data_IF_368303441910
#
_entry.id   IF_368303441910
#
_cell.length_a   1.000
_cell.length_b   1.000
_cell.length_c   1.000
_cell.angle_alpha   90.00
_cell.angle_beta   90.00
_cell.angle_gamma   90.00
#
_symmetry.space_group_name_H-M   'P 1'
#
loop_
_entity.id
_entity.type
_entity.pdbx_description
1 polymer ?
#
# COMPACT_ATOMS: atom_id res chain seq x y z
N UNK A 1 -16.26 29.09 -32.07
CA UNK A 1 -16.97 28.20 -31.88
C UNK A 1 -16.66 26.81 -30.75
N UNK A 2 -17.11 27.44 -29.33
CA UNK A 2 -16.73 26.54 -28.58
C UNK A 2 -16.11 25.01 -28.86
N UNK A 3 -15.41 24.05 -28.48
CA UNK A 3 -15.56 22.47 -28.38
C UNK A 3 -16.14 22.33 -27.13
N UNK A 4 -17.41 21.96 -26.62
CA UNK A 4 -17.99 21.32 -25.70
C UNK A 4 -16.95 20.27 -25.34
N UNK A 5 -16.32 20.38 -24.02
CA UNK A 5 -15.29 19.46 -23.88
C UNK A 5 -16.11 18.27 -23.43
N UNK A 6 -16.72 16.83 -24.46
CA UNK A 6 -17.16 16.16 -24.28
C UNK A 6 -16.98 15.11 -23.08
N UNK A 7 -17.36 14.45 -22.16
CA UNK A 7 -16.73 13.38 -21.03
C UNK A 7 -16.36 12.57 -21.86
N UNK A 8 -15.24 11.85 -21.47
CA UNK A 8 -14.42 11.00 -22.20
C UNK A 8 -15.77 9.74 -22.05
N UNK A 9 -15.69 8.86 -22.74
CA UNK A 9 -16.56 8.18 -22.56
C UNK A 9 -16.34 6.74 -22.02
N UNK A 10 -15.11 6.35 -21.01
CA UNK A 10 -14.91 6.05 -20.23
C UNK A 10 -15.34 6.54 -18.75
N UNK A 11 -15.90 7.52 -18.33
CA UNK A 11 -16.38 8.16 -17.02
C UNK A 11 -17.75 7.75 -17.08
N UNK A 12 -17.99 7.20 -16.14
CA UNK A 12 -19.66 6.49 -15.76
C UNK A 12 -20.52 7.14 -14.72
N UNK A 13 -20.55 8.79 -15.13
CA UNK A 13 -21.56 9.72 -15.70
C UNK A 13 -23.18 9.92 -16.52
N UNK A 14 -23.83 9.81 -16.28
CA UNK A 14 -25.00 9.93 -17.05
C UNK A 14 -25.28 11.49 -17.40
N UNK A 15 -24.99 11.83 -18.47
CA UNK A 15 -25.86 13.07 -19.25
C UNK A 15 -25.53 14.37 -18.40
N UNK A 16 -24.11 15.06 -18.50
CA UNK A 16 -23.86 16.57 -18.71
C UNK A 16 -22.58 16.46 -19.90
N UNK A 17 -22.61 17.86 -20.40
CA UNK A 17 -22.10 18.07 -21.65
C UNK A 17 -20.43 18.93 -21.14
N UNK A 18 -20.23 18.79 -20.38
CA UNK A 18 -19.05 19.45 -18.98
C UNK A 18 -18.89 18.95 -17.98
N UNK A 19 -17.44 18.36 -18.49
CA UNK A 19 -16.91 17.98 -17.47
C UNK A 19 -16.48 18.61 -16.13
N UNK A 20 -16.34 20.23 -16.18
CA UNK A 20 -16.59 21.47 -15.32
C UNK A 20 -17.42 20.87 -14.05
N UNK A 21 -19.12 20.45 -14.65
CA UNK A 21 -19.98 20.45 -14.18
C UNK A 21 -20.16 19.14 -13.52
N UNK A 22 -19.54 17.98 -13.94
CA UNK A 22 -19.35 16.90 -13.62
C UNK A 22 -18.75 16.93 -12.06
N UNK A 23 -17.61 17.48 -11.68
CA UNK A 23 -16.91 17.97 -11.02
C UNK A 23 -17.21 18.43 -9.76
N UNK A 24 -17.98 19.71 -10.23
CA UNK A 24 -18.89 20.72 -9.59
C UNK A 24 -19.93 20.42 -8.58
N UNK A 25 -20.73 18.98 -9.70
CA UNK A 25 -21.83 18.51 -8.81
C UNK A 25 -21.74 17.92 -7.62
N UNK A 26 -22.39 17.87 -6.82
CA UNK A 26 -22.63 16.63 -5.84
C UNK A 26 -22.89 14.85 -6.53
N UNK A 27 -24.12 14.96 -6.94
CA UNK A 27 -24.82 13.76 -7.75
C UNK A 27 -24.02 13.11 -8.76
N UNK A 28 -23.32 14.02 -9.78
CA UNK A 28 -22.02 13.56 -10.84
C UNK A 28 -21.16 12.56 -9.90
N UNK A 29 -20.60 13.50 -9.05
CA UNK A 29 -19.41 13.03 -8.46
C UNK A 29 -19.82 11.38 -7.56
N UNK A 30 -20.84 11.55 -6.81
CA UNK A 30 -21.18 10.53 -6.33
C UNK A 30 -21.30 9.34 -7.26
N UNK A 31 -22.35 9.68 -8.49
CA UNK A 31 -22.59 8.87 -9.60
C UNK A 31 -21.47 8.21 -9.96
N UNK A 32 -20.12 9.05 -10.52
CA UNK A 32 -18.89 8.31 -10.95
C UNK A 32 -18.33 7.31 -9.54
N UNK A 33 -18.30 7.80 -8.43
CA UNK A 33 -18.42 6.77 -7.74
C UNK A 33 -18.65 5.17 -7.32
N UNK A 34 -20.04 5.51 -7.43
CA UNK A 34 -21.05 4.60 -7.12
C UNK A 34 -21.20 3.29 -8.47
N UNK A 35 -20.75 3.95 -9.54
CA UNK A 35 -20.43 2.82 -11.00
C UNK A 35 -19.17 2.76 -11.28
N UNK A 36 -18.22 2.80 -10.75
CA UNK A 36 -16.74 2.15 -10.27
C UNK A 36 -16.94 0.41 -10.21
N UNK A 37 -16.64 0.16 -11.70
CA UNK A 37 -16.84 -1.18 -11.23
C UNK A 37 -15.59 -2.29 -11.01
N UNK A 38 -15.24 -3.22 -9.99
CA UNK A 38 -14.31 -3.87 -10.29
C UNK A 38 -15.36 -5.39 -11.13
N UNK A 39 -14.95 -5.69 -12.37
CA UNK A 39 -15.95 -6.35 -13.36
C UNK A 39 -15.51 -7.68 -12.96
N UNK A 40 -16.21 -9.06 -12.62
CA UNK A 40 -15.95 -10.69 -12.44
C UNK A 40 -15.17 -10.52 -10.89
N UNK A 41 -15.28 -9.19 -10.29
CA UNK A 41 -14.22 -10.06 -9.05
C UNK A 41 -15.17 -11.14 -8.26
N UNK A 42 -16.91 -10.98 -8.19
CA UNK A 42 -17.35 -11.80 -8.09
C UNK A 42 -17.17 -13.82 -8.08
N UNK A 43 -16.46 -13.75 -9.46
CA UNK A 43 -15.89 -14.53 -10.41
C UNK A 43 -15.08 -15.09 -10.24
N UNK A 44 -13.93 -14.67 -9.59
CA UNK A 44 -12.47 -15.09 -9.27
C UNK A 44 -12.47 -16.17 -8.25
N UNK A 45 -11.27 -16.48 -8.41
CA UNK A 45 -10.54 -17.93 -7.84
C UNK A 45 -11.16 -17.47 -6.18
N UNK A 46 -10.63 -16.63 -5.77
CA UNK A 46 -10.70 -16.07 -4.47
C UNK A 46 -12.30 -16.18 -3.71
N UNK A 47 -13.17 -15.97 -4.53
CA UNK A 47 -14.40 -15.92 -4.30
C UNK A 47 -15.09 -17.17 -4.53
N UNK A 48 -15.20 -17.86 -5.59
CA UNK A 48 -15.41 -19.09 -5.88
C UNK A 48 -14.75 -20.07 -5.47
N UNK A 49 -13.44 -20.13 -4.89
CA UNK A 49 -12.96 -21.26 -4.61
C UNK A 49 -12.74 -21.97 -5.94
N UNK A 50 -12.65 -21.98 -6.84
CA UNK A 50 -11.81 -22.61 -8.03
C UNK A 50 -10.60 -22.17 -8.84
N UNK A 51 -9.59 -23.14 -8.46
CA UNK A 51 -8.24 -23.28 -9.15
C UNK A 51 -8.18 -22.55 -10.25
N UNK A 52 -9.46 -22.70 -11.88
CA UNK A 52 -8.93 -22.57 -12.96
C UNK A 52 -9.59 -21.13 -12.92
N UNK A 53 -9.91 -20.57 -12.41
CA UNK A 53 -10.22 -18.77 -12.61
C UNK A 53 -9.21 -18.02 -11.92
N UNK A 54 -9.73 -16.61 -13.23
CA UNK A 54 -8.62 -15.63 -12.23
C UNK A 54 -8.42 -15.24 -10.99
N UNK A 55 -7.44 -15.14 -10.48
CA UNK A 55 -6.99 -14.18 -9.10
C UNK A 55 -7.79 -12.68 -9.29
N UNK A 56 -8.25 -11.87 -7.91
CA UNK A 56 -8.55 -10.87 -8.26
C UNK A 56 -7.25 -9.78 -8.27
N UNK A 57 -5.92 -10.62 -8.10
CA UNK A 57 -5.04 -9.73 -8.91
C UNK A 57 -4.89 -9.69 -9.94
N UNK A 58 -4.99 -10.66 -10.80
CA UNK A 58 -5.15 -10.99 -12.22
C UNK A 58 -6.05 -9.96 -12.87
N UNK A 59 -7.78 -10.15 -12.14
CA UNK A 59 -8.24 -9.07 -12.66
C UNK A 59 -7.93 -7.76 -12.35
N UNK A 60 -7.51 -7.24 -11.31
CA UNK A 60 -7.19 -6.20 -10.95
C UNK A 60 -5.95 -5.42 -12.23
N UNK A 61 -4.98 -6.39 -12.53
CA UNK A 61 -4.07 -6.13 -13.68
C UNK A 61 -4.70 -5.67 -14.68
N UNK A 62 -5.73 -6.81 -15.11
CA UNK A 62 -6.63 -6.53 -16.62
C UNK A 62 -7.19 -4.91 -16.85
N UNK A 63 -7.99 -4.62 -15.49
CA UNK A 63 -8.69 -3.52 -15.07
C UNK A 63 -7.73 -2.29 -15.13
N UNK A 64 -6.77 -2.42 -14.47
CA UNK A 64 -5.22 -1.01 -14.49
C UNK A 64 -5.18 -1.15 -16.48
N UNK A 65 -5.32 -2.21 -17.49
CA UNK A 65 -4.15 -2.32 -18.33
C UNK A 65 -3.11 -2.56 -18.70
N UNK A 66 -2.74 -3.24 -17.68
CA UNK A 66 -1.47 -3.53 -17.11
C UNK A 66 -1.05 -4.69 -17.95
N UNK A 67 0.24 -4.67 -18.95
CA UNK A 67 0.80 -6.25 -19.46
C UNK A 67 0.59 -6.83 -18.10
N UNK A 68 -0.04 -8.36 -18.42
CA UNK A 68 0.01 -9.33 -17.38
C UNK A 68 1.79 -10.03 -16.77
N UNK A 69 2.07 -10.47 -16.00
CA UNK A 69 3.36 -10.13 -15.65
C UNK A 69 4.67 -11.66 -16.04
N UNK A 70 4.14 -12.56 -16.38
CA UNK A 70 5.04 -13.52 -17.52
C UNK A 70 5.52 -13.18 -18.57
N UNK A 71 4.01 -12.12 -18.98
CA UNK A 71 4.54 -11.81 -20.74
C UNK A 71 4.68 -10.19 -20.86
N UNK A 72 5.16 -9.66 -19.54
CA UNK A 72 6.34 -8.49 -19.55
C UNK A 72 7.87 -8.64 -19.06
N UNK A 73 7.85 -9.79 -18.45
CA UNK A 73 9.10 -10.73 -18.53
C UNK A 73 9.36 -10.86 -20.15
N UNK A 74 8.91 -11.79 -20.43
CA UNK A 74 8.99 -11.83 -22.36
C UNK A 74 9.41 -10.53 -23.34
N UNK A 75 8.44 -9.95 -22.51
CA UNK A 75 8.80 -8.56 -23.42
C UNK A 75 10.15 -8.25 -22.73
N UNK A 76 10.52 -7.34 -21.63
CA UNK A 76 11.78 -7.29 -20.74
C UNK A 76 13.40 -7.89 -21.44
N UNK A 77 12.94 -9.51 -22.02
CA UNK A 77 13.64 -10.14 -22.42
C UNK A 77 14.19 -9.69 -23.96
N UNK A 78 13.44 -9.16 -24.39
CA UNK A 78 13.62 -8.76 -25.95
C UNK A 78 13.82 -7.10 -26.00
N UNK A 79 13.58 -6.41 -24.83
CA UNK A 79 13.77 -4.75 -24.53
C UNK A 79 15.22 -4.49 -24.43
N UNK A 80 16.08 -3.57 -25.12
CA UNK A 80 17.08 -3.48 -24.77
C UNK A 80 17.49 -2.46 -23.78
N UNK A 81 18.70 -2.68 -23.16
CA UNK A 81 18.75 -1.80 -22.17
C UNK A 81 19.22 -0.73 -22.11
N UNK A 82 18.31 0.19 -21.63
CA UNK A 82 18.44 2.27 -21.86
C UNK A 82 20.04 2.65 -21.94
N UNK A 83 20.99 1.73 -21.01
CA UNK A 83 22.19 2.18 -20.76
C UNK A 83 23.03 1.27 -21.72
N UNK A 84 23.14 -0.19 -22.22
CA UNK A 84 24.04 -0.96 -22.80
C UNK A 84 23.36 -1.05 -24.11
N UNK A 85 22.24 -0.90 -24.19
CA UNK A 85 21.27 -0.68 -25.67
C UNK A 85 21.58 -2.09 -26.59
N UNK A 86 21.29 -3.01 -25.91
CA UNK A 86 21.15 -4.29 -26.01
C UNK A 86 20.30 -5.16 -25.06
N UNK A 87 19.56 -5.93 -25.66
CA UNK A 87 18.39 -6.94 -24.28
C UNK A 87 19.38 -7.79 -23.60
N UNK A 88 18.96 -8.28 -22.66
CA UNK A 88 17.61 -7.86 -22.16
C UNK A 88 17.66 -6.46 -21.45
N UNK A 89 16.65 -6.20 -20.91
CA UNK A 89 16.05 -4.74 -20.20
C UNK A 89 17.13 -4.67 -18.83
N UNK A 90 16.92 -3.43 -18.24
CA UNK A 90 17.94 -3.42 -16.78
C UNK A 90 17.30 -4.27 -15.86
N UNK A 91 16.07 -4.35 -15.90
CA UNK A 91 15.40 -5.37 -14.78
C UNK A 91 15.56 -6.26 -15.11
N UNK A 92 15.83 -7.12 -16.02
CA UNK A 92 15.68 -8.58 -16.26
C UNK A 92 17.41 -8.53 -16.01
N UNK A 93 18.66 -7.90 -15.96
CA UNK A 93 20.24 -8.03 -15.76
C UNK A 93 20.26 -7.75 -14.46
N UNK A 94 19.36 -7.13 -13.67
CA UNK A 94 19.60 -6.81 -12.56
C UNK A 94 18.39 -6.85 -11.72
N UNK A 95 18.51 -8.44 -11.35
CA UNK A 95 17.00 -9.05 -11.04
C UNK A 95 16.92 -8.89 -9.85
N UNK A 96 17.94 -8.10 -8.51
CA UNK A 96 17.93 -8.25 -7.19
C UNK A 96 17.48 -6.71 -6.97
N UNK A 97 17.68 -5.94 -7.85
CA UNK A 97 17.21 -4.21 -7.97
C UNK A 97 15.81 -4.21 -7.78
N UNK A 98 15.22 -5.47 -8.76
CA UNK A 98 13.36 -4.68 -8.69
C UNK A 98 12.73 -6.19 -8.83
N UNK A 99 12.99 -7.70 -9.68
CA UNK A 99 12.05 -8.78 -9.76
C UNK A 99 12.29 -9.34 -8.09
N UNK A 100 13.39 -9.01 -7.49
CA UNK A 100 13.30 -10.07 -5.94
C UNK A 100 12.53 -8.93 -5.61
N UNK A 101 12.05 -7.93 -5.58
CA UNK A 101 11.05 -7.39 -4.95
C UNK A 101 9.74 -6.94 -5.10
N UNK A 102 9.85 -7.80 -6.26
CA UNK A 102 7.94 -7.86 -6.59
C UNK A 102 7.69 -9.45 -6.34
N UNK A 103 8.56 -10.33 -7.10
CA UNK A 103 8.26 -11.78 -7.27
C UNK A 103 9.03 -12.48 -5.65
N UNK A 104 8.30 -12.40 -4.63
CA UNK A 104 8.37 -13.41 -3.25
C UNK A 104 8.19 -14.79 -3.32
N UNK A 105 9.35 -15.29 -2.73
CA UNK A 105 9.40 -17.06 -3.01
C UNK A 105 9.50 -17.34 -1.27
N UNK A 106 9.38 -18.69 -1.26
CA UNK A 106 8.99 -18.93 0.07
C UNK A 106 9.49 -20.58 0.15
N UNK A 107 9.83 -21.15 1.22
CA UNK A 107 10.29 -22.70 0.91
C UNK A 107 8.97 -23.49 0.41
N UNK A 108 8.50 -23.42 0.40
CA UNK A 108 7.53 -24.07 -0.46
C UNK A 108 7.45 -23.64 -2.00
N UNK A 109 7.80 -23.06 -2.32
CA UNK A 109 8.04 -22.46 -3.55
C UNK A 109 9.41 -22.76 -3.99
N UNK A 110 10.34 -23.07 -3.57
CA UNK A 110 11.53 -23.80 -3.55
C UNK A 110 11.79 -25.17 -4.04
N UNK A 111 10.71 -25.91 -3.56
CA UNK A 111 10.16 -27.13 -4.11
C UNK A 111 9.46 -27.43 -4.41
N UNK A 112 8.34 -26.77 -5.10
CA UNK A 112 7.67 -26.36 -6.63
C UNK A 112 8.82 -26.02 -7.76
N UNK A 113 9.98 -24.76 -7.55
CA UNK A 113 10.85 -24.45 -8.70
C UNK A 113 11.80 -25.97 -8.66
N UNK A 114 12.23 -27.02 -7.47
CA UNK A 114 13.34 -27.81 -7.67
C UNK A 114 12.41 -28.91 -8.55
N UNK A 115 10.79 -29.40 -8.12
CA UNK A 115 10.34 -30.43 -9.12
C UNK A 115 9.70 -30.09 -9.89
N UNK A 116 9.40 -28.82 -10.57
CA UNK A 116 8.51 -28.26 -11.38
C UNK A 116 7.33 -28.43 -11.35
N UNK A 117 6.47 -28.29 -10.10
CA UNK A 117 5.36 -28.78 -9.89
C UNK A 117 4.70 -27.49 -9.77
N UNK A 118 3.75 -27.09 -10.48
CA UNK A 118 3.09 -25.64 -10.03
C UNK A 118 1.79 -25.78 -10.45
N UNK A 119 1.15 -27.26 -10.11
CA UNK A 119 0.31 -27.29 -10.05
C UNK A 119 -0.74 -26.43 -8.45
N UNK A 120 -1.73 -26.01 -8.50
CA UNK A 120 -2.72 -25.13 -7.98
C UNK A 120 -2.16 -23.80 -7.99
N UNK A 121 -1.28 -23.33 -8.89
CA UNK A 121 -0.91 -21.63 -8.63
C UNK A 121 -2.18 -21.22 -9.45
N UNK A 122 -2.17 -19.71 -9.58
CA UNK A 122 -2.73 -19.25 -10.43
C UNK A 122 -2.26 -19.03 -11.81
N UNK A 123 -2.51 -18.57 -12.83
CA UNK A 123 -1.64 -18.40 -13.86
C UNK A 123 -0.38 -17.37 -14.35
N UNK A 124 -0.63 -15.95 -13.26
CA UNK A 124 0.12 -15.37 -13.19
C UNK A 124 1.43 -15.73 -12.53
N UNK A 125 1.58 -16.99 -11.00
CA UNK A 125 2.67 -16.86 -10.98
C UNK A 125 2.96 -18.30 -11.30
N UNK A 126 2.19 -18.73 -11.75
CA UNK A 126 2.53 -20.30 -13.18
C UNK A 126 3.84 -19.73 -13.98
N UNK A 127 3.36 -18.63 -15.03
CA UNK A 127 3.62 -17.88 -16.13
C UNK A 127 5.47 -17.41 -14.91
N UNK A 128 5.39 -17.02 -13.86
CA UNK A 128 6.82 -16.94 -13.64
C UNK A 128 7.18 -17.51 -13.37
N UNK A 129 7.57 -18.63 -12.71
CA UNK A 129 7.88 -20.22 -12.24
C UNK A 129 8.19 -20.88 -13.70
N UNK A 130 7.29 -21.06 -14.71
CA UNK A 130 7.61 -21.49 -15.75
C UNK A 130 9.07 -20.69 -16.66
N UNK A 131 8.91 -19.42 -16.36
CA UNK A 131 9.79 -18.46 -16.87
C UNK A 131 10.97 -18.16 -16.02
N UNK A 132 11.34 -18.55 -14.91
CA UNK A 132 12.49 -18.85 -13.74
C UNK A 132 13.72 -20.52 -14.10
N UNK A 133 12.37 -21.29 -14.28
CA UNK A 133 13.06 -22.55 -14.53
C UNK A 133 13.55 -22.91 -16.10
N UNK A 134 13.00 -21.89 -16.70
CA UNK A 134 12.99 -21.63 -18.94
C UNK A 134 14.98 -21.80 -18.44
N UNK A 135 15.90 -22.95 -18.67
CA UNK A 135 17.04 -22.57 -19.43
C UNK A 135 17.42 -21.92 -20.57
N UNK A 136 16.36 -21.01 -20.90
CA UNK A 136 16.76 -20.06 -22.46
C UNK A 136 16.62 -18.55 -21.92
N UNK A 137 16.11 -18.14 -20.54
CA UNK A 137 15.85 -16.97 -20.00
C UNK A 137 17.34 -16.72 -19.42
N UNK A 138 17.14 -15.10 -19.20
CA UNK A 138 18.27 -14.76 -18.53
C UNK A 138 18.16 -14.32 -17.31
N UNK A 139 17.27 -14.92 -16.71
CA UNK A 139 17.43 -15.23 -14.46
C UNK A 139 16.75 -16.12 -14.38
N UNK A 140 17.24 -16.92 -13.73
CA UNK A 140 16.76 -18.39 -12.70
C UNK A 140 16.21 -17.69 -11.34
N UNK A 141 15.60 -18.88 -10.83
CA UNK A 141 15.11 -18.56 -9.34
C UNK A 141 16.27 -18.19 -8.34
N UNK A 142 17.59 -18.82 -8.79
CA UNK A 142 19.14 -18.56 -7.51
C UNK A 142 19.02 -17.16 -7.47
N UNK A 143 18.30 -16.65 -9.01
CA UNK A 143 18.89 -14.91 -8.96
C UNK A 143 18.02 -14.30 -7.91
N UNK A 144 16.82 -14.61 -7.06
CA UNK A 144 16.07 -14.00 -6.39
C UNK A 144 16.35 -14.38 -5.15
N UNK A 145 17.38 -14.16 -4.00
CA UNK A 145 17.49 -14.25 -2.73
C UNK A 145 16.93 -14.12 -1.89
N UNK A 146 15.27 -13.61 -2.08
CA UNK A 146 14.51 -12.98 -1.13
C UNK A 146 13.32 -14.29 -0.80
N UNK A 147 13.62 -14.69 0.72
CA UNK A 147 12.68 -15.84 1.00
C UNK A 147 12.21 -14.66 2.10
N UNK A 148 10.63 -14.67 1.78
CA UNK A 148 9.65 -13.67 3.01
C UNK A 148 9.28 -12.27 2.20
N UNK A 149 9.20 -11.38 3.10
CA UNK A 149 8.62 -10.17 2.67
C UNK A 149 9.98 -9.29 2.34
N UNK A 150 9.22 -8.33 1.08
CA UNK A 150 10.26 -7.15 0.62
C UNK A 150 9.85 -5.87 1.19
N UNK A 151 10.58 -5.28 2.10
CA UNK A 151 11.41 -3.83 1.89
C UNK A 151 11.51 -2.85 1.37
N UNK A 152 10.47 -2.24 1.15
CA UNK A 152 10.73 -0.71 0.33
C UNK A 152 10.67 0.32 0.93
N UNK A 153 11.50 1.15 0.40
CA UNK A 153 11.54 2.93 0.93
C UNK A 153 10.66 3.39 -0.58
N UNK A 154 9.53 4.18 -0.54
CA UNK A 154 9.58 4.79 -2.03
C UNK A 154 9.78 6.31 -1.70
N UNK A 155 10.17 6.97 -2.59
CA UNK A 155 10.42 8.55 -1.61
C UNK A 155 10.63 9.38 -3.21
N UNK A 156 9.75 10.45 -3.29
CA UNK A 156 9.79 11.45 -4.67
C UNK A 156 9.10 12.84 -3.96
N UNK A 157 8.50 13.80 -4.78
CA UNK A 157 8.41 14.94 -4.89
C UNK A 157 6.81 14.62 -4.93
N UNK A 158 5.98 15.83 -3.95
CA UNK A 158 4.76 16.20 -4.29
C UNK A 158 4.45 15.79 -6.06
N UNK A 159 3.46 15.29 -6.39
CA UNK A 159 2.89 15.00 -7.52
C UNK A 159 3.71 14.90 -8.82
N UNK A 160 4.55 13.39 -8.18
CA UNK A 160 5.25 13.06 -9.45
C UNK A 160 4.68 11.12 -8.91
N UNK A 161 3.76 11.07 -8.92
CA UNK A 161 3.18 9.64 -9.40
C UNK A 161 2.94 8.62 -8.37
N UNK A 162 4.03 9.04 -6.93
CA UNK A 162 4.02 7.92 -5.35
C UNK A 162 3.00 6.88 -5.66
N UNK A 163 1.29 7.49 -5.68
CA UNK A 163 0.08 6.81 -5.36
C UNK A 163 -0.01 5.75 -6.58
N UNK A 164 0.48 6.26 -7.47
CA UNK A 164 -0.05 5.59 -9.31
C UNK A 164 1.57 3.94 -9.15
N UNK A 165 2.66 4.56 -8.84
CA UNK A 165 3.43 4.38 -8.93
C UNK A 165 3.48 2.66 -7.62
N UNK A 166 2.63 3.04 -6.43
CA UNK A 166 2.88 1.52 -5.52
C UNK A 166 1.46 1.08 -5.78
N UNK A 167 0.11 2.05 -6.76
CA UNK A 167 -1.06 0.75 -7.27
C UNK A 167 -0.38 0.05 -8.35
N UNK A 168 0.28 0.02 -9.38
CA UNK A 168 0.95 -0.26 -9.78
C UNK A 168 1.82 -1.82 -9.10
N UNK A 169 2.72 -1.50 -8.18
CA UNK A 169 3.01 -2.84 -7.03
C UNK A 169 2.03 -3.25 -6.43
N UNK A 170 1.16 -2.65 -6.25
CA UNK A 170 -0.08 -3.40 -5.49
C UNK A 170 -0.47 -4.57 -6.24
N UNK A 171 -0.92 -3.91 -7.93
CA UNK A 171 -1.56 -4.84 -8.57
C UNK A 171 -0.47 -5.94 -8.83
N UNK A 172 0.75 -5.79 -9.26
CA UNK A 172 1.63 -6.92 -9.12
C UNK A 172 2.02 -7.70 -8.09
N UNK A 173 1.76 -7.20 -6.55
CA UNK A 173 1.70 -8.76 -5.40
C UNK A 173 0.62 -9.35 -5.64
N UNK A 174 -0.23 -8.29 -5.98
CA UNK A 174 -1.92 -9.60 -5.84
C UNK A 174 -1.70 -10.39 -6.80
N UNK A 175 -1.22 -10.07 -8.10
CA UNK A 175 -1.36 -11.11 -9.94
C UNK A 175 -0.14 -11.92 -9.08
N UNK A 176 1.29 -11.40 -8.90
CA UNK A 176 2.07 -12.82 -8.88
C UNK A 176 2.33 -13.50 -7.54
N UNK A 177 2.30 -12.61 -6.26
CA UNK A 177 2.62 -13.38 -5.52
C UNK A 177 1.25 -13.95 -4.16
N UNK A 178 -0.02 -13.45 -4.85
CA UNK A 178 -1.68 -13.73 -4.26
C UNK A 178 -1.60 -13.01 -2.73
N UNK A 179 -0.42 -12.04 -2.21
CA UNK A 179 -0.32 -11.54 -1.19
C UNK A 179 -2.10 -10.97 -0.69
N UNK A 180 -2.15 -10.53 0.77
CA UNK A 180 -3.33 -9.89 0.96
C UNK A 180 -2.51 -8.08 1.19
N UNK A 181 -2.90 -7.34 0.57
CA UNK A 181 -2.37 -6.14 0.87
C UNK A 181 -2.91 -5.30 1.96
N UNK A 182 -2.14 -4.65 2.63
CA UNK A 182 -3.35 -3.82 3.88
C UNK A 182 -2.47 -2.35 3.47
N UNK A 183 -3.49 -1.58 2.80
CA UNK A 183 -3.65 -0.05 3.19
C UNK A 183 -3.53 0.30 4.05
N UNK A 184 -2.76 1.44 4.80
CA UNK A 184 -2.82 1.62 6.24
C UNK A 184 -4.24 3.20 5.75
N UNK A 185 -5.35 2.88 6.59
CA UNK A 185 -6.51 3.74 6.42
C UNK A 185 -6.03 5.26 7.54
N UNK A 186 -5.95 6.45 6.79
CA UNK A 186 -6.36 7.45 7.75
C UNK A 186 -7.42 7.82 7.08
N UNK A 187 -8.12 8.84 7.93
CA UNK A 187 -9.33 10.07 7.84
C UNK A 187 -9.12 10.98 7.17
N UNK A 188 -8.08 11.49 6.76
CA UNK A 188 -7.85 12.46 5.79
C UNK A 188 -7.28 12.29 4.28
N UNK A 189 -6.57 11.17 4.18
CA UNK A 189 -6.42 10.79 3.13
C UNK A 189 -6.93 9.21 2.16
N UNK A 190 -6.99 9.54 1.14
CA UNK A 190 -7.73 8.26 0.71
C UNK A 190 -7.09 8.02 -0.97
N UNK A 191 -5.52 7.91 -0.63
CA UNK A 191 -4.59 7.53 -1.85
C UNK A 191 -5.20 6.26 -2.58
N UNK A 192 -6.18 5.37 -1.86
CA UNK A 192 -6.24 4.43 -2.52
C UNK A 192 -7.95 4.07 -3.15
N UNK A 193 -8.34 5.11 -2.83
CA UNK A 193 -9.73 5.76 -4.06
C UNK A 193 -9.85 5.10 -5.32
N UNK A 194 -8.63 5.18 -5.98
CA UNK A 194 -8.60 4.60 -7.42
C UNK A 194 -8.98 3.07 -7.15
N UNK A 195 -8.58 2.67 -6.42
CA UNK A 195 -8.39 1.14 -6.06
C UNK A 195 -10.38 0.42 -5.53
N UNK A 196 -11.04 2.20 -5.17
CA UNK A 196 -12.23 1.78 -4.14
C UNK A 196 -12.90 0.06 -4.79
N UNK A 197 -13.57 0.28 -6.24
CA UNK A 197 -14.14 -0.93 -6.29
C UNK A 197 -13.31 -2.16 -5.88
N UNK A 198 -12.31 -2.65 -5.70
CA UNK A 198 -11.33 -3.58 -5.27
C UNK A 198 -11.07 -3.65 -3.47
N UNK A 199 -11.35 -2.71 -3.13
CA UNK A 199 -11.26 -2.88 -1.73
C UNK A 199 -12.37 -3.63 -0.61
N UNK A 200 -11.15 -4.09 0.35
CA UNK A 200 -11.85 -4.67 1.32
C UNK A 200 -11.81 -3.34 2.27
N UNK A 201 -13.09 -2.39 2.57
CA UNK A 201 -12.68 -1.59 3.75
C UNK A 201 -12.66 -2.24 4.86
N UNK A 202 -11.71 -2.33 6.11
CA UNK A 202 -11.96 -2.69 7.16
C UNK A 202 -12.09 -2.19 8.17
N UNK A 203 -13.36 -2.04 9.16
CA UNK A 203 -13.75 -0.90 10.46
C UNK A 203 -13.80 -1.56 11.50
N UNK A 204 -13.36 -0.99 12.34
CA UNK A 204 -13.53 -1.53 14.18
C UNK A 204 -15.22 -1.41 14.52
N UNK A 205 -15.89 -2.69 14.47
CA UNK A 205 -16.67 -2.89 15.21
C UNK A 205 -17.21 -1.91 16.78
N UNK A 206 -18.27 -1.26 16.49
CA UNK A 206 -19.07 -0.50 17.28
C UNK A 206 -18.43 0.78 17.41
N UNK A 207 -17.69 0.67 16.50
CA UNK A 207 -17.63 2.67 16.23
C UNK A 207 -18.17 2.82 14.77
N UNK A 208 -18.57 4.28 14.77
CA UNK A 208 -19.49 4.54 13.70
C UNK A 208 -18.46 5.64 13.03
N UNK A 209 -18.88 5.21 11.85
CA UNK A 209 -18.15 6.13 10.77
C UNK A 209 -19.08 6.55 9.90
N UNK A 210 -18.72 8.02 9.56
CA UNK A 210 -19.38 8.92 8.43
C UNK A 210 -18.26 9.08 7.48
N UNK A 211 -18.71 9.09 5.90
CA UNK A 211 -17.89 9.06 5.08
C UNK A 211 -18.12 10.38 4.23
N UNK A 212 -17.16 11.37 4.05
CA UNK A 212 -17.92 12.24 3.05
C UNK A 212 -16.85 12.43 1.80
N UNK A 213 -17.14 12.88 0.93
CA UNK A 213 -16.49 13.52 -0.16
C UNK A 213 -16.53 14.88 -0.19
N UNK A 214 -15.61 15.41 -0.06
CA UNK A 214 -15.50 16.56 -0.56
C UNK A 214 -15.09 17.10 -1.97
N UNK A 215 -15.92 17.95 -2.58
CA UNK A 215 -15.22 18.29 -4.44
C UNK A 215 -13.36 19.24 -4.25
N UNK A 216 -12.92 18.87 -5.35
CA UNK A 216 -11.75 19.05 -5.71
C UNK A 216 -11.86 20.90 -5.73
N UNK A 217 -10.78 21.61 -4.92
CA UNK A 217 -10.47 22.98 -4.99
C UNK A 217 -10.08 23.38 -6.09
N UNK A 218 -10.66 24.25 -6.94
CA UNK A 218 -10.94 24.78 -8.57
C UNK A 218 -9.59 25.58 -8.11
N UNK A 219 -8.90 26.33 -7.13
CA UNK A 219 -7.99 27.55 -7.09
C UNK A 219 -8.12 28.71 -8.04
N UNK A 220 -8.81 28.60 -8.69
CA UNK A 220 -8.94 29.70 -9.59
C UNK A 220 -9.45 31.32 -9.20
N UNK A 221 -9.76 31.24 -7.57
CA UNK A 221 -10.20 32.37 -7.20
C UNK A 221 -11.10 32.96 -7.52
N UNK A 222 -12.15 32.51 -8.28
CA UNK A 222 -13.34 32.51 -8.52
C UNK A 222 -14.41 31.43 -7.53
N UNK A 223 -13.90 30.85 -6.49
CA UNK A 223 -15.30 30.03 -6.35
C UNK A 223 -15.42 30.94 -5.31
N UNK A 224 -16.57 31.42 -5.55
CA UNK A 224 -17.92 31.82 -4.42
C UNK A 224 -19.12 30.54 -4.04
N UNK A 225 -18.63 29.52 -4.36
CA UNK A 225 -19.08 28.21 -4.21
C UNK A 225 -18.56 27.18 -3.32
N UNK A 226 -18.86 27.26 -1.99
CA UNK A 226 -18.55 26.23 -1.23
C UNK A 226 -18.94 25.17 -1.47
N UNK A 227 -18.34 24.65 -1.87
CA UNK A 227 -18.98 22.87 -2.14
C UNK A 227 -19.26 22.10 -1.47
N UNK A 228 -20.50 21.88 -0.80
CA UNK A 228 -20.53 21.01 0.11
C UNK A 228 -20.15 19.64 0.53
N UNK A 229 -19.51 18.78 1.06
CA UNK A 229 -18.96 17.60 0.70
C UNK A 229 -20.08 16.87 1.24
N UNK A 230 -20.31 15.66 0.20
CA UNK A 230 -21.02 14.71 0.28
C UNK A 230 -21.32 13.81 1.04
N UNK A 231 -22.25 12.91 1.41
CA UNK A 231 -21.98 11.79 2.05
C UNK A 231 -22.32 10.60 1.07
N UNK A 232 -21.60 9.88 1.55
CA UNK A 232 -21.07 8.67 0.36
C UNK A 232 -21.47 7.17 1.79
N UNK A 233 -22.03 6.62 1.00
CA UNK A 233 -22.47 4.73 1.41
C UNK A 233 -20.90 4.43 1.28
N UNK A 234 -20.01 3.60 1.69
CA UNK A 234 -19.00 2.54 1.64
C UNK A 234 -19.23 1.90 1.03
N UNK A 235 -20.38 1.03 1.18
CA UNK A 235 -21.16 -0.16 0.31
C UNK A 235 -21.64 -0.05 -1.27
N UNK A 236 -21.83 1.51 -1.17
CA UNK A 236 -22.16 1.57 -2.82
C UNK A 236 -20.75 1.73 -3.64
N UNK A 237 -19.39 1.85 -2.76
CA UNK A 237 -18.09 2.36 -3.68
C UNK A 237 -17.55 1.63 -3.78
N UNK A 238 -17.28 0.71 -2.62
CA UNK A 238 -15.86 -0.64 -2.45
C UNK A 238 -16.34 -1.85 -2.47
N UNK A 239 -15.88 -2.78 -2.95
CA UNK A 239 -15.97 -4.15 -2.48
C UNK A 239 -16.72 -4.84 -1.77
N UNK A 240 -16.29 -4.31 -0.72
CA UNK A 240 -17.28 -4.43 0.59
C UNK A 240 -16.46 -4.13 2.51
N UNK A 241 -17.20 -3.98 2.93
CA UNK A 241 -16.72 -3.28 4.43
C UNK A 241 -17.37 -4.36 5.34
N UNK A 242 -16.10 -4.54 5.70
CA UNK A 242 -16.04 -5.54 6.95
C UNK A 242 -15.41 -5.25 8.15
N UNK A 243 -16.62 -5.27 9.66
CA UNK A 243 -16.23 -5.15 10.75
C UNK A 243 -15.49 -6.01 11.64
N UNK A 244 -14.09 -5.72 11.98
CA UNK A 244 -13.32 -6.21 13.02
C UNK A 244 -13.41 -6.03 14.73
N UNK A 245 -13.69 -7.12 15.54
CA UNK A 245 -13.84 -6.25 16.70
C UNK A 245 -12.18 -6.73 17.49
N UNK A 246 -11.19 -6.86 17.23
CA UNK A 246 -9.92 -6.62 17.71
C UNK A 246 -8.90 -7.43 16.64
N UNK A 247 -7.77 -6.80 17.46
CA UNK A 247 -6.35 -7.84 15.90
C UNK A 247 -6.49 -9.25 15.79
N UNK A 248 -6.90 -9.66 16.39
CA UNK A 248 -7.36 -11.40 16.18
C UNK A 248 -8.07 -11.74 15.43
N UNK A 249 -9.11 -11.22 15.35
CA UNK A 249 -9.89 -10.99 14.27
C UNK A 249 -10.26 -10.36 12.94
N UNK A 250 -9.53 -9.53 13.03
CA UNK A 250 -8.74 -8.79 12.05
C UNK A 250 -7.86 -9.73 11.26
N UNK A 251 -6.89 -10.41 11.89
CA UNK A 251 -5.60 -10.88 10.86
C UNK A 251 -6.13 -12.43 10.16
N UNK A 252 -7.16 -12.63 11.31
CA UNK A 252 -6.92 -14.17 11.14
C UNK A 252 -8.79 -14.97 10.11
N UNK A 253 -9.75 -14.09 10.68
CA UNK A 253 -11.01 -13.82 9.80
C UNK A 253 -11.37 -12.50 8.98
N UNK A 254 -10.83 -11.61 8.96
CA UNK A 254 -10.94 -10.69 8.02
C UNK A 254 -10.26 -10.41 6.98
N UNK A 255 -9.33 -10.81 7.04
CA UNK A 255 -7.66 -10.35 5.79
C UNK A 255 -7.91 -11.93 4.97
N UNK A 256 -8.01 -11.51 3.65
CA UNK A 256 -8.10 -12.73 2.56
C UNK A 256 -6.87 -12.62 1.95
N UNK A 257 -5.91 -13.65 1.93
CA UNK A 257 -5.07 -13.70 0.55
C UNK A 257 -5.72 -13.14 -0.86
N UNK A 258 -4.82 -12.46 -1.66
CA UNK A 258 -4.80 -11.99 -2.59
C UNK A 258 -5.98 -10.65 -2.82
N UNK A 259 -6.47 -10.26 -1.89
CA UNK A 259 -7.25 -8.90 -1.82
C UNK A 259 -6.83 -7.95 -1.20
N UNK A 260 -6.92 -6.44 -1.93
CA UNK A 260 -6.87 -5.30 -1.06
C UNK A 260 -7.76 -4.98 -0.27
N UNK A 261 -7.18 -4.67 1.19
CA UNK A 261 -7.63 -4.31 1.98
C UNK A 261 -7.07 -2.58 2.36
N UNK A 262 -8.21 -1.80 2.93
CA UNK A 262 -8.07 -0.89 3.66
C UNK A 262 -8.53 -0.41 5.17
N UNK A 263 -7.54 -0.73 6.23
CA UNK A 263 -7.57 -0.99 7.47
C UNK A 263 -7.80 0.09 7.84
N UNK A 264 -8.92 0.55 8.90
CA UNK A 264 -8.88 1.70 9.69
C UNK A 264 -8.56 1.49 10.85
N UNK A 265 -7.90 1.60 11.87
CA UNK A 265 -6.97 1.87 13.01
C UNK A 265 -8.26 1.56 14.26
N UNK A 266 -8.24 0.40 15.11
CA UNK A 266 -9.56 0.73 16.14
C UNK A 266 -8.66 1.73 17.45
N UNK A 267 -9.65 2.92 17.69
CA UNK A 267 -9.55 4.04 18.21
C UNK A 267 -9.52 3.36 19.90
N UNK A 268 -10.36 2.15 20.29
CA UNK A 268 -10.41 1.82 21.18
C UNK A 268 -8.68 0.63 22.11
N UNK A 269 -7.98 0.87 20.91
CA UNK A 269 -6.90 -0.47 20.65
C UNK A 269 -7.17 -1.64 21.80
N UNK A 270 -7.97 -2.38 21.25
CA UNK A 270 -9.07 -3.92 21.61
C UNK A 270 -7.58 -4.80 21.11
N UNK A 271 -7.35 -5.42 22.37
CA UNK A 271 -6.16 -6.48 22.04
C UNK A 271 -4.70 -5.92 22.22
N UNK A 272 -4.41 -4.66 22.03
CA UNK A 272 -2.88 -3.86 21.35
C UNK A 272 -2.00 -4.21 22.69
N UNK A 273 -2.35 -4.15 24.00
CA UNK A 273 -1.98 -4.68 25.07
C UNK A 273 -1.88 -5.97 25.20
N UNK A 274 -2.79 -6.95 24.91
CA UNK A 274 -2.03 -8.27 25.33
C UNK A 274 -1.66 -8.83 24.43
N UNK A 275 -1.31 -8.57 22.92
CA UNK A 275 -0.36 -8.66 21.80
C UNK A 275 0.57 -8.56 22.32
N UNK A 276 1.12 -6.96 22.72
CA UNK A 276 2.56 -6.60 23.03
C UNK A 276 3.33 -6.98 23.88
N UNK A 277 2.29 -8.06 24.79
CA UNK A 277 2.58 -8.67 26.46
C UNK A 277 3.37 -10.42 25.80
N UNK A 278 2.68 -10.28 25.21
CA UNK A 278 2.74 -12.16 24.69
C UNK A 278 3.83 -11.75 23.58
N UNK A 279 4.37 -11.07 23.29
CA UNK A 279 5.59 -10.81 22.11
C UNK A 279 6.56 -10.93 22.63
N UNK A 280 7.84 -12.00 22.44
CA UNK A 280 9.27 -11.98 23.14
C UNK A 280 9.92 -10.61 22.50
N UNK A 281 10.74 -10.14 22.97
CA UNK A 281 11.67 -9.38 22.66
C UNK A 281 11.07 -7.97 22.23
N UNK A 282 9.54 -8.04 23.19
CA UNK A 282 8.80 -6.56 22.78
C UNK A 282 8.66 -5.79 24.30
N UNK A 283 9.05 -4.51 24.47
CA UNK A 283 9.00 -4.14 25.42
C UNK A 283 7.20 -3.93 25.84
N UNK A 284 6.37 -3.92 26.77
CA UNK A 284 4.67 -4.35 27.00
C UNK A 284 4.39 -2.87 26.30
N UNK A 285 3.68 -2.67 25.35
CA UNK A 285 3.15 -1.14 25.26
C UNK A 285 2.06 -0.44 25.56
N UNK A 286 1.94 0.20 26.18
CA UNK A 286 0.89 0.75 26.85
C UNK A 286 -0.04 1.54 26.31
N UNK A 287 -1.56 1.94 26.04
CA UNK A 287 -2.40 2.28 25.52
C UNK A 287 -3.45 3.28 25.91
N UNK A 288 -3.68 4.61 25.75
CA UNK A 288 -4.68 5.08 26.63
C UNK A 288 -5.89 5.97 26.01
N UNK A 289 -6.87 5.49 25.57
CA UNK A 289 -8.34 5.49 24.42
C UNK A 289 -8.31 6.82 25.21
N UNK A 290 -9.29 7.57 23.97
CA UNK A 290 -10.11 8.94 23.91
C UNK A 290 -11.23 8.18 25.52
N UNK A 291 -11.60 7.14 25.15
CA UNK A 291 -12.59 6.77 26.08
C UNK A 291 -12.31 6.80 27.65
N UNK A 292 -10.83 6.45 28.00
CA UNK A 292 -10.33 5.75 29.28
C UNK A 292 -9.96 7.74 29.98
N UNK A 293 -9.38 8.44 29.26
CA UNK A 293 -9.19 9.76 29.09
C UNK A 293 -10.70 10.24 29.63
N UNK A 294 -11.93 10.13 28.86
CA UNK A 294 -13.19 10.53 29.56
C UNK A 294 -13.88 10.14 30.73
N UNK A 295 -13.39 8.47 30.97
CA UNK A 295 -13.93 7.91 31.96
C UNK A 295 -12.91 8.50 33.19
N UNK A 296 -11.92 8.88 33.26
CA UNK A 296 -10.95 9.35 34.09
C UNK A 296 -10.93 11.11 34.21
N UNK A 297 -11.68 11.83 33.67
CA UNK A 297 -11.54 13.34 33.56
C UNK A 297 -11.82 13.40 35.20
N UNK A 298 -12.02 13.07 35.35
CA UNK A 298 -11.84 14.10 37.26
C UNK A 298 -11.56 13.10 38.01
N UNK A 299 -10.36 12.67 37.91
CA UNK A 299 -8.95 11.61 38.44
C UNK A 299 -7.70 12.98 38.88
N UNK A 300 -7.68 13.44 39.56
CA UNK A 300 -6.48 14.55 39.00
C UNK A 300 -5.11 13.81 39.02
N UNK A 301 -4.87 12.65 39.23
CA UNK A 301 -3.72 11.81 39.03
C UNK A 301 -3.57 11.52 37.14
N UNK A 302 -4.74 11.71 36.57
CA UNK A 302 -4.60 11.31 35.44
C UNK A 302 -4.02 12.81 34.39
N UNK A 303 -3.31 12.34 33.85
CA UNK A 303 -2.68 13.58 32.90
C UNK A 303 -3.73 13.26 31.49
N UNK A 304 -4.33 13.88 31.41
CA UNK A 304 -5.15 14.11 29.87
C UNK A 304 -4.42 13.97 28.49
N UNK A 305 -3.21 14.91 28.78
CA UNK A 305 -2.46 14.76 27.38
C UNK A 305 -1.56 13.66 27.34
N UNK A 306 -2.00 12.31 27.83
CA UNK A 306 -0.95 10.88 27.29
C UNK A 306 -2.13 9.93 26.88
N UNK A 307 -3.05 11.14 26.08
CA UNK A 307 -4.17 9.85 25.08
C UNK A 307 -3.22 9.87 23.79
N UNK A 308 -3.48 8.02 23.68
CA UNK A 308 -2.30 7.49 22.99
C UNK A 308 -2.85 7.96 21.53
N UNK A 309 -2.20 8.66 20.55
CA UNK A 309 -2.98 8.29 18.69
C UNK A 309 -3.30 7.35 18.70
N UNK A 310 -4.84 7.39 17.82
CA UNK A 310 -5.06 6.32 17.31
C UNK A 310 -4.34 5.61 16.09
N UNK A 311 -3.21 6.65 15.22
CA UNK A 311 -2.22 5.37 14.86
C UNK A 311 -1.11 4.92 15.21
N UNK A 312 -1.04 5.01 16.36
CA UNK A 312 -0.46 3.84 17.58
C UNK A 312 -0.91 2.54 17.48
N UNK A 313 -2.21 2.21 17.03
CA UNK A 313 -2.81 0.86 16.98
C UNK A 313 -1.50 0.05 16.07
N UNK A 314 -1.04 0.71 15.04
CA UNK A 314 -0.36 0.16 13.79
C UNK A 314 0.75 -0.48 14.13
N UNK A 315 1.12 -0.02 15.76
CA UNK A 315 2.57 -0.98 16.07
C UNK A 315 1.95 -2.45 16.89
N UNK A 316 0.91 -2.62 17.60
CA UNK A 316 0.40 -4.02 17.66
C UNK A 316 -0.23 -4.50 17.07
N UNK A 317 -0.16 -4.00 15.66
CA UNK A 317 -0.75 -5.03 14.40
C UNK A 317 0.42 -5.32 13.73
N UNK A 318 1.31 -4.46 13.73
CA UNK A 318 2.51 -4.84 13.42
C UNK A 318 3.21 -6.16 14.06
N UNK A 319 3.47 -6.21 15.54
CA UNK A 319 3.86 -7.14 16.28
C UNK A 319 3.36 -8.23 16.43
N UNK A 320 1.67 -7.94 16.30
CA UNK A 320 0.30 -9.10 16.16
C UNK A 320 1.16 -10.14 15.01
N UNK A 321 2.05 -9.69 14.13
CA UNK A 321 2.18 -11.03 12.67
C UNK A 321 3.78 -11.70 13.63
N UNK A 322 4.50 -11.09 14.75
CA UNK A 322 5.42 -12.37 15.57
C UNK A 322 4.68 -13.48 16.07
N UNK A 323 2.95 -12.97 16.66
CA UNK A 323 2.64 -13.44 17.71
C UNK A 323 1.58 -14.57 17.25
N UNK A 324 1.03 -14.48 15.98
CA UNK A 324 -0.29 -14.76 16.02
C UNK A 324 0.40 -16.20 15.14
N UNK A 325 -0.28 -17.13 15.99
CA UNK A 325 -0.12 -18.62 15.52
C UNK A 325 -1.35 -19.28 14.70
N UNK A 326 -2.43 -18.67 14.68
CA UNK A 326 -3.35 -19.37 13.99
C UNK A 326 -3.44 -19.44 12.29
N UNK A 327 -2.98 -18.25 12.19
CA UNK A 327 -2.84 -18.07 10.53
C UNK A 327 -1.33 -17.22 9.82
N UNK A 328 -0.90 -17.75 9.28
CA UNK A 328 0.24 -17.20 8.57
C UNK A 328 -0.30 -16.95 7.16
N UNK A 329 0.03 -15.87 6.40
CA UNK A 329 -0.50 -15.54 5.08
C UNK A 329 0.50 -14.48 5.06
N UNK A 330 0.69 -14.20 3.56
CA UNK A 330 1.88 -13.26 3.02
C UNK A 330 1.16 -11.70 2.72
N UNK A 331 1.59 -11.04 3.37
CA UNK A 331 0.85 -9.39 4.25
C UNK A 331 2.24 -8.45 3.19
N UNK A 332 1.08 -8.02 2.58
CA UNK A 332 2.25 -6.49 2.18
C UNK A 332 1.89 -5.25 2.63
N UNK A 333 1.97 -4.55 3.92
CA UNK A 333 1.30 -3.44 4.35
C UNK A 333 1.83 -2.18 3.66
N UNK A 334 1.26 -1.37 2.99
CA UNK A 334 1.41 -0.02 2.51
C UNK A 334 1.10 1.00 3.89
N UNK A 335 2.43 1.94 3.98
CA UNK A 335 2.10 3.21 4.90
C UNK A 335 2.88 4.06 4.33
N UNK A 336 1.71 4.95 3.70
CA UNK A 336 1.62 6.17 3.34
C UNK A 336 1.69 7.27 3.70
N UNK A 337 2.46 8.18 4.01
CA UNK A 337 3.58 9.32 4.50
C UNK A 337 4.01 8.15 5.75
N UNK A 338 4.93 7.64 5.76
CA UNK A 338 5.58 6.79 7.14
C UNK A 338 6.27 7.89 8.03
N UNK A 339 6.37 9.07 7.55
CA UNK A 339 6.96 9.81 8.51
C UNK A 339 6.08 9.84 9.59
N UNK A 340 5.13 10.02 9.38
CA UNK A 340 3.77 10.27 10.67
C UNK A 340 3.74 9.56 11.61
N UNK A 341 4.26 8.20 10.83
CA UNK A 341 4.15 6.50 12.00
C UNK A 341 5.48 7.01 12.81
N UNK A 342 6.20 7.11 11.79
CA UNK A 342 7.67 6.49 12.39
C UNK A 342 8.87 7.98 12.77
N UNK A 343 8.31 8.88 13.24
CA UNK A 343 8.92 9.83 13.29
C UNK A 343 10.30 9.83 14.01
N UNK A 344 11.52 10.25 13.36
CA UNK A 344 12.72 10.55 13.26
C UNK A 344 13.18 11.36 15.22
N UNK A 345 12.58 12.63 15.24
CA UNK A 345 12.73 13.08 16.65
C UNK A 345 11.54 12.75 17.54
N UNK A 346 11.44 11.51 17.86
CA UNK A 346 10.25 10.63 18.41
C UNK A 346 10.47 11.10 20.29
N UNK A 347 11.24 11.57 20.73
CA UNK A 347 12.09 11.62 22.34
C UNK A 347 11.43 12.84 23.10
N UNK A 348 9.75 12.86 22.85
CA UNK A 348 9.17 13.58 23.64
C UNK A 348 7.54 12.98 23.86
N UNK A 349 7.35 12.52 24.56
CA UNK A 349 6.46 11.54 25.64
C UNK A 349 5.10 11.76 24.89
N UNK A 350 4.56 11.66 23.86
CA UNK A 350 3.33 11.62 23.17
C UNK A 350 2.83 9.62 22.91
N UNK A 351 2.73 9.51 23.98
CA UNK A 351 2.20 8.02 24.19
C UNK A 351 3.38 6.98 23.75
N UNK A 352 4.04 7.65 24.05
CA UNK A 352 5.47 6.23 23.99
C UNK A 352 5.94 6.44 22.31
N UNK A 353 5.80 6.85 21.49
CA UNK A 353 6.32 6.95 20.76
C UNK A 353 7.58 6.28 20.15
N UNK A 354 8.33 6.93 21.01
CA UNK A 354 10.10 6.09 20.99
C UNK A 354 9.72 4.44 21.03
N UNK A 355 9.74 4.45 22.42
CA UNK A 355 9.54 2.73 22.75
C UNK A 355 8.59 1.69 21.72
N UNK A 356 7.93 2.09 20.98
CA UNK A 356 6.94 1.70 20.14
C UNK A 356 7.50 1.69 18.53
N UNK A 357 8.63 2.35 18.35
CA UNK A 357 9.13 2.28 17.25
C UNK A 357 10.26 1.90 17.69
N UNK A 358 10.59 1.35 18.05
CA UNK A 358 11.91 0.59 18.97
C UNK A 358 11.66 -0.84 18.75
N UNK A 359 10.47 -1.33 19.38
CA UNK A 359 9.28 -2.36 19.38
C UNK A 359 9.82 -2.85 18.15
N UNK A 360 8.89 -2.09 17.04
CA UNK A 360 8.68 -2.80 15.67
C UNK A 360 10.08 -2.97 15.36
N UNK A 361 11.35 -2.11 15.45
CA UNK A 361 12.76 -2.50 14.76
C UNK A 361 13.43 -3.38 15.31
N UNK A 362 12.74 -3.78 16.66
CA UNK A 362 13.50 -4.98 17.45
C UNK A 362 13.28 -6.23 16.66
N UNK A 363 11.70 -6.26 16.27
CA UNK A 363 11.07 -7.51 15.78
C UNK A 363 11.06 -7.38 14.07
N UNK A 364 11.63 -6.44 13.69
CA UNK A 364 11.69 -6.56 12.30
C UNK A 364 12.30 -8.23 11.59
N UNK A 365 13.02 -8.46 11.42
CA UNK A 365 13.75 -9.57 10.82
C UNK A 365 12.24 -10.97 10.90
N UNK A 366 11.55 -11.08 12.13
CA UNK A 366 10.84 -11.83 12.44
C UNK A 366 9.75 -11.43 11.42
N UNK A 367 9.62 -10.34 11.52
CA UNK A 367 8.25 -10.40 10.35
C UNK A 367 8.38 -10.42 9.29
N UNK A 368 9.90 -10.30 8.62
CA UNK A 368 9.88 -10.99 7.40
C UNK A 368 9.29 -11.97 7.27
N UNK A 369 10.18 -12.63 7.53
CA UNK A 369 9.85 -14.56 8.36
C UNK A 369 8.60 -14.88 8.16
N UNK A 370 7.64 -14.27 8.78
CA UNK A 370 6.64 -14.68 8.82
C UNK A 370 5.81 -13.85 7.66
N UNK A 371 6.09 -13.47 6.51
CA UNK A 371 5.72 -13.28 5.23
C UNK A 371 5.11 -11.59 5.45
N UNK A 372 5.42 -10.54 6.22
CA UNK A 372 4.93 -9.06 6.53
C UNK A 372 6.21 -8.63 5.43
N UNK A 373 5.85 -7.83 4.23
CA UNK A 373 6.70 -6.97 3.74
C UNK A 373 6.14 -5.04 3.90
N UNK A 374 7.22 -4.58 4.26
CA UNK A 374 7.06 -2.95 4.33
C UNK A 374 7.13 -2.21 3.54
N UNK A 375 6.13 -1.44 2.72
CA UNK A 375 6.30 -0.47 1.93
C UNK A 375 5.87 1.01 2.66
N UNK A 376 7.17 1.63 2.41
CA UNK A 376 7.02 2.79 3.07
C UNK A 376 6.97 3.87 2.12
N UNK A 377 5.89 4.74 2.19
CA UNK A 377 5.95 6.10 1.49
C UNK A 377 6.42 7.29 1.74
N UNK A 378 7.17 8.33 1.43
CA UNK A 378 7.55 9.62 1.67
C UNK A 378 8.13 10.37 0.62
N UNK A 379 7.97 11.97 1.40
CA UNK A 379 8.51 12.45 0.52
C UNK A 379 10.10 12.86 0.75
N UNK A 380 10.43 12.50 1.96
CA UNK A 380 11.60 12.92 3.01
C UNK A 380 12.18 11.93 3.53
N UNK A 381 12.89 11.09 3.41
CA UNK A 381 13.75 9.43 4.07
C UNK A 381 14.02 10.42 5.11
N UNK A 382 14.69 11.19 5.62
CA UNK A 382 15.23 11.72 6.51
C UNK A 382 14.31 11.99 7.91
N UNK A 383 13.02 11.96 7.41
CA UNK A 383 11.83 12.33 8.71
C UNK A 383 11.36 10.70 9.28
N UNK A 384 12.07 9.73 8.62
CA UNK A 384 11.74 8.45 8.90
C UNK A 384 13.05 8.14 10.36
N UNK A 385 12.13 7.46 11.20
CA UNK A 385 13.39 7.07 12.14
C UNK A 385 14.23 6.29 11.24
N UNK A 386 15.56 6.52 12.01
CA UNK A 386 16.46 5.81 11.25
C UNK A 386 16.69 4.24 11.45
N UNK A 387 16.22 4.07 12.84
CA UNK A 387 15.93 2.47 13.07
C UNK A 387 15.18 1.49 12.54
N UNK A 388 14.24 2.30 11.66
CA UNK A 388 13.45 1.73 10.71
C UNK A 388 14.18 1.95 9.19
N UNK A 389 14.66 2.85 8.78
CA UNK A 389 14.90 2.68 7.76
C UNK A 389 16.38 1.82 7.40
N UNK A 390 17.16 1.73 8.17
CA UNK A 390 17.95 1.08 8.06
C UNK A 390 17.93 -0.20 7.61
N UNK A 391 16.38 -0.87 8.17
CA UNK A 391 16.01 -1.97 8.00
C UNK A 391 15.44 -2.44 6.78
N UNK A 392 15.35 -0.96 5.88
CA UNK A 392 14.93 -1.17 4.16
C UNK A 392 15.76 -2.12 3.35
N UNK A 393 15.13 -3.35 2.51
CA UNK A 393 16.25 -3.49 1.51
C UNK A 393 16.31 -2.94 0.03
N UNK A 394 15.08 -2.47 -0.21
CA UNK A 394 15.26 -1.59 -1.12
C UNK A 394 14.90 -0.09 -1.20
N UNK A 395 15.87 0.44 -1.48
CA UNK A 395 15.34 2.64 -2.08
C UNK A 395 14.75 2.46 -3.60
N UNK A 396 13.33 3.11 -3.44
CA UNK A 396 12.97 3.35 -5.02
C UNK A 396 12.92 5.12 -5.18
N UNK A 397 13.62 5.80 -5.46
CA UNK A 397 13.57 7.11 -5.88
C UNK A 397 13.09 7.29 -7.37
N UNK A 398 11.76 8.25 -7.03
CA UNK A 398 11.32 8.54 -8.45
C UNK A 398 11.59 10.07 -8.45
N UNK A 399 11.18 9.98 -10.51
CA UNK A 399 11.78 11.15 -11.32
C UNK A 399 11.38 12.66 -10.33
N UNK A 400 12.25 13.60 -10.96
CA UNK A 400 12.16 14.65 -10.18
C UNK A 400 13.33 15.01 -8.46
N UNK A 401 13.49 14.29 -8.09
CA UNK A 401 14.28 13.66 -6.85
C UNK A 401 15.56 13.50 -7.22
N UNK A 402 16.27 14.04 -6.75
CA UNK A 402 18.16 13.53 -6.95
C UNK A 402 18.03 12.08 -6.04
N UNK A 403 18.65 11.03 -6.77
CA UNK A 403 19.18 9.77 -6.13
C UNK A 403 20.61 9.91 -5.41
N UNK A 404 20.32 8.94 -4.57
CA UNK A 404 21.41 9.59 -3.84
C UNK A 404 22.89 8.75 -4.27
N UNK A 405 23.90 9.49 -4.17
CA UNK A 405 25.06 9.45 -4.44
C UNK A 405 26.16 8.46 -3.52
N UNK A 406 26.20 7.50 -3.37
CA UNK A 406 26.96 7.06 -2.23
C UNK A 406 26.56 7.71 -0.40
N UNK A 407 25.53 7.88 -0.25
CA UNK A 407 25.12 8.24 1.04
C UNK A 407 24.51 7.04 1.22
N UNK A 408 24.85 6.82 2.57
CA UNK A 408 23.71 5.64 3.49
C UNK A 408 22.45 6.04 4.01
N UNK A 409 22.24 7.57 3.77
CA UNK A 409 21.12 8.01 4.42
C UNK A 409 19.83 7.68 4.27
N UNK A 410 19.35 7.23 3.57
CA UNK A 410 17.97 6.72 2.30
C UNK A 410 17.68 5.23 3.61
N UNK A 411 18.73 4.01 3.28
CA UNK A 411 18.08 3.00 3.73
C UNK A 411 19.20 2.57 4.65
N UNK A 412 20.02 3.33 4.91
CA UNK A 412 21.01 2.15 5.82
C UNK A 412 22.37 2.09 5.08
N UNK A 413 21.99 1.58 3.43
CA UNK A 413 23.24 1.03 3.05
C UNK A 413 23.87 2.15 1.59
N UNK A 414 25.06 2.65 1.51
CA UNK A 414 25.39 2.78 0.02
C UNK A 414 24.74 2.71 -0.94
N UNK A 415 24.49 3.60 -2.17
CA UNK A 415 23.78 3.24 -3.46
C UNK A 415 24.83 2.96 -4.34
N UNK A 416 25.05 1.67 -5.34
CA UNK A 416 25.72 2.27 -5.86
C UNK A 416 26.42 2.73 -7.16
N UNK A 417 24.80 3.70 -7.41
CA UNK A 417 24.84 4.92 -8.41
C UNK A 417 26.35 5.97 -8.19
N UNK A 418 26.85 6.29 -9.06
CA UNK A 418 27.80 6.99 -8.80
C UNK A 418 27.55 8.68 -9.34
N UNK A 419 26.40 8.21 -9.61
CA UNK A 419 25.78 9.74 -10.48
C UNK A 419 24.59 10.00 -10.07
N UNK A 420 23.97 11.25 -10.49
CA UNK A 420 22.94 11.64 -9.95
C UNK A 420 22.20 11.38 -11.69
N UNK A 421 20.97 10.67 -11.56
CA UNK A 421 20.38 10.48 -12.77
C UNK A 421 18.48 10.98 -13.38
N UNK A 422 17.69 10.85 -11.84
CA UNK A 422 16.29 10.81 -11.74
C UNK A 422 16.05 11.99 -11.93
N UNK A 423 17.07 13.72 -11.46
CA UNK A 423 16.19 14.32 -11.04
C UNK A 423 15.07 15.66 -12.59
N UNK A 424 16.03 14.94 -13.67
CA UNK A 424 15.83 15.00 -14.89
C UNK A 424 14.64 14.13 -15.74
N UNK A 425 14.33 13.25 -14.89
CA UNK A 425 13.22 12.07 -15.51
C UNK A 425 11.94 12.94 -15.37
N UNK A 426 11.38 12.08 -16.09
CA UNK A 426 10.03 12.57 -16.55
C UNK A 426 9.15 11.62 -15.63
N UNK A 427 7.38 12.02 -15.46
CA UNK A 427 6.95 11.31 -14.54
C UNK A 427 6.25 10.19 -15.40
N UNK A 428 6.70 9.13 -14.04
CA UNK A 428 6.08 7.16 -14.84
C UNK A 428 7.68 6.65 -14.78
N UNK A 429 8.27 7.17 -14.08
CA UNK A 429 10.24 6.63 -14.32
C UNK A 429 10.46 7.20 -12.94
N UNK A 430 11.33 5.92 -12.64
CA UNK A 430 12.00 5.71 -11.20
C UNK A 430 13.28 4.66 -11.31
N UNK A 431 14.19 4.66 -9.72
CA UNK A 431 15.12 3.94 -9.63
C UNK A 431 14.62 2.96 -8.80
N UNK A 432 14.92 1.76 -8.70
CA UNK A 432 14.63 0.83 -8.05
C UNK A 432 16.57 0.46 -7.37
N UNK A 433 16.93 0.14 -6.43
CA UNK A 433 18.42 0.25 -6.22
C UNK A 433 18.44 -0.22 -4.34
N UNK A 434 19.47 -1.17 -4.68
CA UNK A 434 19.72 -1.64 -3.12
C UNK A 434 21.46 -1.43 -3.31
N UNK A 435 22.27 -1.79 -2.21
CA UNK A 435 23.63 -2.07 -2.06
C UNK A 435 24.67 -2.23 -3.35
N UNK A 436 23.85 -3.15 -3.85
CA UNK A 436 24.58 -4.08 -4.79
C UNK A 436 24.02 -3.45 -6.68
N UNK A 437 23.04 -3.37 -6.75
CA UNK A 437 22.37 -3.20 -7.71
C UNK A 437 21.27 -2.57 -7.96
N UNK A 438 21.15 -1.83 -9.24
CA UNK A 438 20.18 -0.30 -9.48
C UNK A 438 19.48 -1.03 -10.96
N UNK A 439 17.76 -0.92 -10.87
CA UNK A 439 17.43 -0.47 -11.90
C UNK A 439 16.32 0.46 -12.65
N UNK A 440 16.53 1.17 -13.48
CA UNK A 440 15.12 2.06 -13.98
C UNK A 440 14.26 0.88 -14.33
N UNK A 441 12.98 2.00 -13.98
CA UNK A 441 11.41 1.47 -13.89
C UNK A 441 10.97 2.48 -14.23
N UNK A 442 9.86 1.98 -15.33
CA UNK A 442 8.57 3.19 -15.48
C UNK A 442 7.08 2.24 -15.14
N UNK A 443 6.29 2.92 -15.20
CA UNK A 443 4.74 2.70 -14.79
C UNK A 443 4.06 3.63 -15.28
N UNK A 444 3.00 3.38 -16.16
CA UNK A 444 1.56 3.85 -17.02
C UNK A 444 0.82 4.39 -15.64
N UNK A 445 0.35 5.57 -16.28
CA UNK A 445 -0.86 6.49 -15.54
C UNK A 445 -1.96 5.19 -14.98
N UNK A 446 -2.90 5.86 -14.52
CA UNK A 446 -3.87 4.96 -13.89
C UNK A 446 -5.05 5.35 -15.21
N UNK A 447 -6.18 4.64 -14.97
CA UNK A 447 -7.27 4.79 -16.45
C UNK A 447 -8.04 6.07 -15.89
N UNK A 448 -8.48 6.56 -16.26
CA UNK A 448 -9.09 7.80 -16.19
C UNK A 448 -10.25 7.62 -15.33
N UNK A 449 -10.84 6.25 -15.55
CA UNK A 449 -12.17 6.52 -14.93
C UNK A 449 -11.99 6.14 -13.77
N UNK A 450 -10.62 5.78 -12.96
CA UNK A 450 -10.54 5.35 -11.43
C UNK A 450 -10.09 6.80 -10.97
N UNK A 451 -9.84 7.91 -11.59
CA UNK A 451 -9.21 9.05 -11.07
C UNK A 451 -10.24 10.15 -10.26
N UNK A 452 -11.09 9.75 -9.42
CA UNK A 452 -12.36 10.55 -8.64
C UNK A 452 -11.94 11.43 -8.12
N UNK A 453 -12.17 12.68 -8.90
CA UNK A 453 -11.73 14.20 -8.31
C UNK A 453 -12.50 14.28 -6.85
N UNK A 454 -11.53 14.94 -5.91
CA UNK A 454 -11.46 15.20 -4.57
C UNK A 454 -11.60 14.14 -3.58
N UNK A 455 -11.54 14.52 -2.11
CA UNK A 455 -10.73 14.04 -1.12
C UNK A 455 -12.02 13.15 -0.34
N UNK A 456 -12.34 12.09 -0.45
CA UNK A 456 -12.81 10.94 0.32
C UNK A 456 -12.20 11.29 1.69
N UNK A 457 -13.16 11.19 2.58
CA UNK A 457 -12.74 11.15 4.38
C UNK A 457 -13.42 10.48 4.90
N UNK A 458 -13.21 9.16 5.88
CA UNK A 458 -13.83 8.61 6.79
C UNK A 458 -13.87 8.33 8.06
N UNK A 459 -14.53 9.45 8.93
CA UNK A 459 -14.56 10.11 10.17
C UNK A 459 -15.12 8.85 11.05
N UNK A 460 -14.89 9.13 11.84
CA UNK A 460 -15.34 8.54 13.18
C UNK A 460 -15.69 10.17 13.89
N UNK A 461 -17.91 10.12 14.09
CA UNK A 461 -17.77 11.24 14.74
C UNK A 461 -17.99 11.38 15.93
N UNK A 462 -17.77 10.15 17.11
CA UNK A 462 -17.77 9.77 18.15
C UNK A 462 -16.35 10.20 18.47
N UNK A 463 -15.08 9.39 17.83
CA UNK A 463 -13.66 9.83 18.21
C UNK A 463 -13.40 11.40 18.03
N UNK A 464 -13.71 12.19 16.96
CA UNK A 464 -14.16 13.40 17.17
C UNK A 464 -14.85 14.42 18.11
N UNK A 465 -15.73 13.84 18.75
CA UNK A 465 -16.36 14.35 19.74
C UNK A 465 -16.00 14.31 21.29
N UNK A 466 -15.34 12.80 21.61
CA UNK A 466 -14.43 13.05 22.23
C UNK A 466 -13.10 13.47 22.73
N UNK A 467 -12.53 14.01 21.28
CA UNK A 467 -10.92 14.39 21.37
C UNK A 467 -11.63 15.53 21.23
N UNK A 468 -12.69 16.36 21.03
CA UNK A 468 -12.66 17.68 20.85
C UNK A 468 -13.28 18.42 22.29
N UNK A 469 -13.25 17.71 23.30
CA UNK A 469 -13.45 18.34 24.28
C UNK A 469 -12.04 17.98 25.57
#
# INVERSE_FOLDING_TARGET
MSNSANIPDDIPVTSTDSMLDVVQDPEYLYEWLANLEASNIDQTREVKNDRRRHSIGENLVRHMEMTPFPKLLDRLERTPDPVEGTPPHSAIRHPRAMLDAIVHTSDMDGFRLDFEDFSGLCDARRGVFEYLVDPDTSVDDSDLETTGGSDALIHGPMGRGKTTSVSTFIARWMEVNGEAVVWRGTPQRTEWLPFAPWAVVCLPEGVDYTVRLAPPEDGSGFAETDFKPIEVDLEDIVWRVERYSDLDDLNNNVLMSGAFHVVYPDPKFRGCQRITREASECPPLDYYSVWDAERDRHNPDVDVEEVTPTSHWWFSWLVHHNVNEERSMRTTWVCDEASNLFKHHASNDNGGLSTKIDAVSQQYVDFRRNGLSFVLLTQKPREISWMIRKKMRWGVTLSGTDNPTGSDEIIGVRPPMSTEMTSSWQLGRGLFWTSGQYTEFGWDDLPRRYKVPGKLRIISPEVRRVSAK
#
